data_IF_609014517143
#
_entry.id   IF_609014517143
#
_cell.length_a   1.000
_cell.length_b   1.000
_cell.length_c   1.000
_cell.angle_alpha   90.00
_cell.angle_beta   90.00
_cell.angle_gamma   90.00
#
_symmetry.space_group_name_H-M   'P 1'
#
loop_
_entity.id
_entity.type
_entity.pdbx_description
1 polymer ?
#
# COMPACT_ATOMS: atom_id res chain seq x y z
N UNK A 1 25.90 35.70 44.32
CA UNK A 1 25.02 35.03 44.01
C UNK A 1 25.83 33.23 43.51
N UNK A 2 26.03 32.25 44.31
CA UNK A 2 26.82 31.16 43.85
C UNK A 2 25.96 30.72 42.98
N UNK A 3 25.87 30.51 41.92
CA UNK A 3 25.00 29.30 41.12
C UNK A 3 25.18 27.88 41.80
N UNK A 4 24.46 27.81 41.78
CA UNK A 4 23.71 26.27 42.27
C UNK A 4 24.16 25.21 41.20
N UNK A 5 24.76 24.66 41.00
CA UNK A 5 24.77 23.63 39.89
C UNK A 5 23.57 23.09 39.55
N UNK A 6 22.49 22.75 40.69
CA UNK A 6 21.50 22.11 40.33
C UNK A 6 20.32 22.88 39.78
N UNK A 7 20.82 24.64 39.95
CA UNK A 7 19.64 24.96 39.43
C UNK A 7 20.10 25.49 37.69
N UNK A 8 21.47 24.94 37.90
CA UNK A 8 22.16 25.06 36.01
C UNK A 8 21.52 23.85 35.10
N UNK A 9 21.78 22.57 36.00
CA UNK A 9 21.27 21.67 35.59
C UNK A 9 19.68 21.00 35.09
N UNK A 10 18.53 22.15 36.06
CA UNK A 10 17.36 22.22 35.62
C UNK A 10 17.36 22.78 34.90
N UNK A 11 17.80 24.24 34.63
CA UNK A 11 17.46 25.19 33.30
C UNK A 11 18.14 24.58 32.35
N UNK A 12 19.02 23.75 32.32
CA UNK A 12 19.54 22.78 30.86
C UNK A 12 18.15 21.91 30.60
N UNK A 13 18.04 21.24 31.37
CA UNK A 13 16.91 19.74 31.51
C UNK A 13 15.63 20.71 30.71
N UNK A 14 15.24 21.65 31.24
CA UNK A 14 14.06 22.59 30.79
C UNK A 14 14.15 22.80 29.18
N UNK A 15 15.11 23.69 29.20
CA UNK A 15 15.44 24.37 28.38
C UNK A 15 15.44 23.21 26.77
N UNK A 16 16.02 22.03 27.15
CA UNK A 16 15.95 21.09 26.40
C UNK A 16 14.61 20.05 26.11
N UNK A 17 13.98 20.35 27.33
CA UNK A 17 12.25 19.71 27.17
C UNK A 17 11.85 20.57 26.21
N UNK A 18 11.63 21.82 25.89
CA UNK A 18 10.96 22.85 25.69
C UNK A 18 11.38 22.79 24.04
N UNK A 19 12.64 22.28 23.56
CA UNK A 19 13.36 22.25 22.23
C UNK A 19 12.77 20.99 21.50
N UNK A 20 12.53 19.58 22.19
CA UNK A 20 12.02 18.96 21.97
C UNK A 20 11.13 18.78 21.67
N UNK A 21 9.64 19.03 22.70
CA UNK A 21 8.69 20.24 22.58
C UNK A 21 8.43 20.91 21.23
N UNK A 22 8.76 22.04 20.89
CA UNK A 22 8.91 22.31 19.72
C UNK A 22 9.33 21.87 18.39
N UNK A 23 10.12 21.17 18.23
CA UNK A 23 10.75 20.42 17.24
C UNK A 23 9.32 19.32 16.72
N UNK A 24 8.70 18.64 17.84
CA UNK A 24 7.81 17.77 17.84
C UNK A 24 6.83 18.32 16.78
N UNK A 25 5.99 20.00 16.88
CA UNK A 25 5.58 20.96 16.58
C UNK A 25 5.63 20.91 15.06
N UNK A 26 7.35 21.13 14.45
CA UNK A 26 7.49 21.12 13.32
C UNK A 26 7.64 19.42 12.95
N UNK A 27 7.21 18.47 13.43
CA UNK A 27 7.32 17.05 12.29
C UNK A 27 6.08 17.38 12.00
N UNK A 28 5.01 17.47 13.20
CA UNK A 28 3.75 17.96 12.91
C UNK A 28 2.99 18.46 11.69
N UNK A 29 3.22 19.45 11.63
CA UNK A 29 3.09 20.61 11.26
C UNK A 29 3.72 20.75 9.72
N UNK A 30 4.92 20.29 9.17
CA UNK A 30 5.30 19.70 8.00
C UNK A 30 5.36 18.29 7.75
N UNK A 31 4.76 17.62 8.19
CA UNK A 31 4.71 16.11 7.88
C UNK A 31 7.28 15.47 7.76
N UNK A 32 7.39 16.11 8.62
CA UNK A 32 8.92 15.44 8.50
C UNK A 32 9.31 14.92 9.42
N UNK A 33 10.59 14.13 9.28
CA UNK A 33 11.18 13.07 10.22
C UNK A 33 12.31 13.74 11.03
N UNK A 34 12.04 14.34 12.49
CA UNK A 34 13.59 14.68 12.79
C UNK A 34 14.44 14.09 13.76
N UNK A 35 14.29 12.73 13.75
CA UNK A 35 14.68 11.71 14.40
C UNK A 35 14.89 12.11 15.87
N UNK A 36 14.17 13.31 16.35
CA UNK A 36 14.20 13.28 17.71
C UNK A 36 13.97 12.60 19.05
N UNK A 37 13.34 11.61 18.98
CA UNK A 37 13.34 10.31 19.71
C UNK A 37 13.99 9.56 19.16
N UNK A 38 14.79 8.64 19.41
CA UNK A 38 14.73 7.11 18.55
C UNK A 38 13.92 6.56 18.46
N UNK A 39 13.33 6.82 17.41
CA UNK A 39 12.71 6.24 17.16
C UNK A 39 11.52 4.85 17.41
N UNK A 40 10.81 5.33 18.48
CA UNK A 40 9.82 3.81 19.06
C UNK A 40 9.37 2.97 18.00
N UNK A 41 10.05 2.10 17.39
CA UNK A 41 10.05 1.00 16.88
C UNK A 41 9.32 -0.02 17.55
N UNK A 42 8.13 0.30 16.90
CA UNK A 42 7.20 -0.24 17.21
C UNK A 42 7.33 -1.51 17.47
N UNK A 43 7.28 -1.83 18.57
CA UNK A 43 7.93 -3.11 18.57
C UNK A 43 6.62 -4.22 18.20
N UNK A 44 7.69 -4.90 16.83
CA UNK A 44 6.78 -5.50 15.69
C UNK A 44 6.42 -6.90 16.67
N UNK A 45 5.16 -7.61 16.71
CA UNK A 45 4.50 -8.87 17.72
C UNK A 45 5.73 -9.79 16.99
N UNK A 46 6.54 -9.56 16.33
CA UNK A 46 7.24 -10.87 15.62
C UNK A 46 8.35 -10.96 16.25
N UNK A 47 8.97 -9.84 17.04
CA UNK A 47 9.73 -9.72 18.67
C UNK A 47 9.52 -10.95 19.42
N UNK A 48 8.19 -10.65 20.00
CA UNK A 48 8.02 -11.98 20.95
C UNK A 48 8.31 -13.26 20.28
N UNK A 49 8.06 -13.75 19.59
CA UNK A 49 8.53 -15.37 19.06
C UNK A 49 9.97 -15.46 18.80
N UNK A 50 10.75 -15.69 19.87
CA UNK A 50 12.10 -16.17 19.94
C UNK A 50 12.64 -17.66 19.26
N UNK A 51 11.34 -18.33 18.84
CA UNK A 51 11.87 -19.39 17.97
C UNK A 51 12.27 -19.49 16.81
N UNK A 52 12.07 -18.05 16.25
CA UNK A 52 12.82 -17.72 15.27
C UNK A 52 13.77 -16.84 14.76
N UNK A 53 14.55 -17.36 13.86
CA UNK A 53 16.19 -16.90 13.90
C UNK A 53 16.39 -15.33 13.50
N UNK A 54 17.09 -14.87 14.00
CA UNK A 54 17.27 -13.73 14.09
C UNK A 54 17.45 -12.81 12.22
N UNK A 55 18.04 -13.25 11.47
CA UNK A 55 18.06 -13.18 10.62
C UNK A 55 16.94 -13.32 9.71
N UNK A 56 16.03 -14.16 9.83
CA UNK A 56 14.52 -14.61 9.28
C UNK A 56 14.15 -13.20 9.19
N UNK A 57 13.97 -12.53 11.26
CA UNK A 57 12.90 -11.88 11.64
C UNK A 57 13.14 -10.46 10.48
N UNK A 58 14.64 -10.39 10.28
CA UNK A 58 15.03 -8.97 9.72
C UNK A 58 14.75 -9.01 8.61
N UNK A 59 14.80 -10.20 7.89
CA UNK A 59 14.24 -10.34 6.15
C UNK A 59 12.80 -10.45 6.42
N UNK A 60 11.80 -10.95 6.96
CA UNK A 60 10.33 -10.54 7.36
C UNK A 60 10.31 -9.33 7.84
N UNK A 61 11.11 -8.15 8.37
CA UNK A 61 10.90 -7.46 8.33
C UNK A 61 10.68 -6.39 7.52
N UNK A 62 11.76 -6.19 6.80
CA UNK A 62 12.17 -5.78 5.26
C UNK A 62 10.79 -6.29 4.35
N UNK A 63 10.69 -7.63 4.19
CA UNK A 63 9.39 -7.82 3.55
C UNK A 63 8.59 -7.62 3.55
N UNK A 64 7.97 -7.04 4.64
CA UNK A 64 6.66 -6.39 5.27
C UNK A 64 6.28 -4.61 4.31
N UNK A 65 7.31 -4.32 4.30
CA UNK A 65 7.57 -3.11 3.71
C UNK A 65 6.91 -2.83 2.35
N UNK A 66 7.09 -4.12 1.22
CA UNK A 66 6.56 -4.11 0.08
C UNK A 66 5.11 -4.57 0.30
N UNK A 67 5.07 -5.28 1.04
CA UNK A 67 3.18 -5.82 1.12
C UNK A 67 2.42 -4.46 1.69
N UNK A 68 3.15 -3.48 2.05
CA UNK A 68 2.21 -2.37 2.56
C UNK A 68 2.41 -1.34 1.32
N UNK A 69 2.85 -1.48 0.98
CA UNK A 69 3.21 -0.52 -0.72
C UNK A 69 2.14 -1.33 -1.70
N UNK A 70 1.63 -2.74 -1.78
CA UNK A 70 0.80 -3.35 -2.90
C UNK A 70 -0.54 -3.14 -2.31
N UNK A 71 -0.72 -3.27 -0.89
CA UNK A 71 -1.47 -3.72 -0.34
C UNK A 71 -2.45 -1.91 -0.46
N UNK A 72 -1.75 -0.65 0.12
CA UNK A 72 -2.43 0.83 -0.56
C UNK A 72 -2.59 0.43 -1.91
N UNK A 73 -1.77 0.40 -2.80
CA UNK A 73 -2.06 0.53 -4.25
C UNK A 73 -2.99 -0.19 -4.62
N UNK A 74 -2.64 -1.25 -4.55
CA UNK A 74 -4.14 -1.93 -4.77
C UNK A 74 -5.41 -1.72 -4.87
N UNK A 75 -5.69 -1.55 -3.23
CA UNK A 75 -6.75 -0.92 -2.81
C UNK A 75 -6.93 0.45 -3.29
N UNK A 76 -6.06 1.44 -3.61
CA UNK A 76 -6.26 2.90 -4.13
C UNK A 76 -6.86 2.62 -5.12
N UNK A 77 -6.37 1.54 -6.36
CA UNK A 77 -6.82 1.49 -7.64
C UNK A 77 -8.12 0.81 -7.32
N UNK A 78 -8.54 0.19 -6.40
CA UNK A 78 -10.06 -0.36 -6.63
C UNK A 78 -10.98 0.76 -6.52
N UNK A 79 -10.50 1.30 -5.43
CA UNK A 79 -11.35 3.07 -5.06
C UNK A 79 -11.47 3.96 -6.65
N UNK A 80 -10.09 4.43 -7.01
CA UNK A 80 -10.53 4.89 -8.17
C UNK A 80 -11.61 4.03 -9.01
N UNK A 81 -11.58 3.03 -9.35
CA UNK A 81 -12.23 1.85 -10.32
C UNK A 81 -13.64 2.20 -10.42
N UNK A 82 -13.98 1.89 -8.89
CA UNK A 82 -15.64 2.03 -8.20
C UNK A 82 -15.85 3.24 -7.95
N UNK A 83 -15.00 4.37 -7.87
CA UNK A 83 -15.87 5.61 -7.73
C UNK A 83 -16.26 6.01 -9.58
N UNK A 84 -15.34 5.96 -10.24
CA UNK A 84 -15.35 6.16 -11.91
C UNK A 84 -16.57 5.61 -12.32
N UNK A 85 -16.97 3.99 -12.33
CA UNK A 85 -17.84 3.46 -12.88
C UNK A 85 -19.26 3.47 -11.82
N UNK A 86 -19.42 4.28 -10.73
CA UNK A 86 -20.49 4.12 -9.91
C UNK A 86 -20.92 5.43 -10.44
N UNK A 87 -19.91 6.50 -10.54
CA UNK A 87 -20.41 7.83 -11.46
C UNK A 87 -20.57 7.67 -12.96
N UNK A 88 -20.40 6.78 -13.62
CA UNK A 88 -20.80 6.04 -15.08
C UNK A 88 -22.03 5.83 -15.44
N UNK A 89 -22.35 4.52 -14.33
CA UNK A 89 -23.33 3.19 -14.13
C UNK A 89 -24.55 3.48 -13.30
N UNK A 90 -23.95 4.35 -12.15
CA UNK A 90 -25.06 4.09 -11.02
C UNK A 90 -23.83 3.29 -9.73
N UNK A 91 -24.98 2.56 -8.69
CA UNK A 91 -24.73 1.94 -7.76
C UNK A 91 -24.62 0.34 -7.99
N UNK A 92 -25.54 -0.41 -9.55
CA UNK A 92 -25.46 -1.42 -10.01
C UNK A 92 -24.29 -1.82 -10.65
N UNK A 93 -23.16 -1.12 -11.11
CA UNK A 93 -22.42 -0.37 -12.25
C UNK A 93 -22.03 -1.90 -12.53
N UNK A 94 -21.23 -2.63 -11.34
CA UNK A 94 -20.76 -4.26 -11.49
C UNK A 94 -21.83 -5.13 -12.46
N UNK A 95 -22.87 -5.22 -12.49
CA UNK A 95 -24.09 -5.75 -13.31
C UNK A 95 -23.80 -5.09 -14.58
N UNK A 96 -23.52 -3.89 -15.14
CA UNK A 96 -23.32 -3.17 -16.34
C UNK A 96 -22.75 -3.76 -17.44
N UNK A 97 -22.68 -3.45 -18.61
CA UNK A 97 -21.58 -3.98 -19.63
C UNK A 97 -20.50 -3.41 -19.61
N UNK A 98 -20.47 -2.49 -19.02
CA UNK A 98 -18.55 -1.99 -18.71
C UNK A 98 -17.66 -2.93 -17.84
N UNK A 99 -18.32 -3.72 -17.18
CA UNK A 99 -17.60 -5.12 -16.63
C UNK A 99 -18.02 -6.58 -17.29
N UNK A 100 -16.89 -6.81 -18.06
CA UNK A 100 -16.55 -8.12 -18.69
C UNK A 100 -16.89 -9.15 -17.97
N UNK A 101 -17.86 -10.27 -18.48
CA UNK A 101 -18.57 -11.57 -17.60
C UNK A 101 -17.64 -12.34 -17.63
N UNK A 102 -16.71 -13.15 -18.74
CA UNK A 102 -16.03 -13.99 -18.67
C UNK A 102 -14.59 -13.66 -18.05
N UNK A 103 -14.44 -12.67 -18.31
CA UNK A 103 -13.19 -12.12 -18.19
C UNK A 103 -12.51 -11.30 -16.70
N UNK A 104 -13.75 -10.96 -16.07
CA UNK A 104 -13.49 -9.85 -15.09
C UNK A 104 -14.74 -10.90 -13.74
N UNK A 105 -15.97 -10.98 -14.45
CA UNK A 105 -17.23 -11.44 -13.22
C UNK A 105 -16.42 -12.58 -12.62
N UNK A 106 -16.62 -13.55 -13.72
CA UNK A 106 -16.60 -15.12 -13.43
C UNK A 106 -14.99 -15.57 -12.74
N UNK A 107 -14.18 -14.93 -13.37
CA UNK A 107 -13.25 -15.09 -11.91
C UNK A 107 -13.30 -14.62 -10.58
N UNK A 108 -13.66 -13.71 -10.46
CA UNK A 108 -14.22 -12.62 -9.15
C UNK A 108 -14.81 -13.60 -8.13
N UNK A 109 -16.03 -14.56 -8.84
CA UNK A 109 -16.73 -14.97 -8.50
C UNK A 109 -16.19 -16.24 -8.34
N UNK A 110 -15.34 -16.64 -9.23
CA UNK A 110 -15.07 -18.23 -8.79
C UNK A 110 -13.97 -18.35 -7.30
N UNK A 111 -13.39 -17.06 -7.44
CA UNK A 111 -12.43 -16.51 -6.81
C UNK A 111 -13.64 -16.83 -4.98
N UNK A 112 -14.31 -15.73 -5.27
CA UNK A 112 -14.93 -15.65 -3.54
C UNK A 112 -15.76 -17.13 -3.39
N UNK A 113 -16.39 -18.04 -4.67
CA UNK A 113 -16.88 -19.32 -4.33
C UNK A 113 -15.78 -20.16 -3.47
N UNK A 114 -14.76 -20.18 -3.73
CA UNK A 114 -13.39 -21.16 -3.51
C UNK A 114 -13.45 -21.01 -1.71
N UNK A 115 -13.20 -19.19 -1.52
CA UNK A 115 -13.73 -19.41 -0.07
C UNK A 115 -14.22 -19.84 0.68
N UNK A 116 -15.30 -19.65 0.55
CA UNK A 116 -17.24 -20.24 1.11
C UNK A 116 -16.98 -21.68 0.96
N UNK A 117 -16.44 -22.36 -0.23
CA UNK A 117 -16.71 -23.75 -0.07
C UNK A 117 -15.47 -24.79 0.64
N UNK A 118 -14.12 -23.68 0.83
CA UNK A 118 -13.62 -24.38 1.60
C UNK A 118 -13.85 -23.69 3.23
N UNK A 119 -14.87 -23.10 3.52
CA UNK A 119 -15.18 -22.84 4.87
C UNK A 119 -14.48 -21.35 5.42
N UNK A 120 -13.74 -20.84 4.59
CA UNK A 120 -12.96 -19.84 5.09
C UNK A 120 -13.76 -18.21 4.98
N UNK A 121 -13.29 -17.16 5.69
CA UNK A 121 -14.20 -16.22 5.53
C UNK A 121 -13.64 -15.79 4.08
N UNK A 122 -15.24 -15.18 3.75
CA UNK A 122 -14.76 -14.21 2.66
C UNK A 122 -14.27 -12.85 2.54
N UNK A 123 -13.25 -12.48 2.14
CA UNK A 123 -12.45 -11.50 2.13
C UNK A 123 -13.14 -10.36 1.98
N UNK A 124 -14.50 -10.08 1.23
CA UNK A 124 -15.31 -9.05 1.05
C UNK A 124 -16.91 -9.62 0.24
N UNK A 125 -17.81 -8.94 0.40
CA UNK A 125 -18.94 -8.71 0.31
C UNK A 125 -18.87 -7.88 -1.21
N UNK A 126 -17.96 -7.60 -1.81
CA UNK A 126 -17.94 -6.69 -2.74
C UNK A 126 -16.85 -7.23 -3.92
N UNK A 127 -17.54 -7.83 -5.15
CA UNK A 127 -16.81 -8.66 -6.43
C UNK A 127 -15.11 -7.98 -6.26
N UNK A 128 -15.37 -6.70 -6.56
CA UNK A 128 -13.84 -5.91 -6.82
C UNK A 128 -13.16 -6.36 -6.03
N UNK A 129 -12.81 -6.72 -4.80
CA UNK A 129 -11.76 -7.14 -4.03
C UNK A 129 -11.12 -8.31 -3.99
N UNK A 130 -11.53 -9.26 -5.06
CA UNK A 130 -11.30 -10.11 -6.19
C UNK A 130 -10.82 -10.06 -6.71
N UNK A 131 -9.98 -8.95 -7.56
CA UNK A 131 -10.16 -8.64 -8.66
C UNK A 131 -8.18 -8.66 -8.56
N UNK A 132 -7.52 -9.17 -9.51
CA UNK A 132 -5.94 -8.85 -9.61
C UNK A 132 -5.85 -7.46 -10.24
N UNK A 133 -4.16 -7.17 -10.29
CA UNK A 133 -3.73 -6.03 -11.13
C UNK A 133 -4.16 -5.97 -12.78
N UNK A 134 -3.99 -7.14 -12.90
CA UNK A 134 -4.24 -7.51 -14.28
C UNK A 134 -6.05 -7.51 -14.62
N UNK A 135 -6.78 -7.74 -14.04
CA UNK A 135 -8.62 -7.34 -14.03
C UNK A 135 -8.36 -5.80 -13.59
N UNK A 136 -7.74 -5.39 -13.30
CA UNK A 136 -7.75 -3.67 -12.75
C UNK A 136 -7.05 -2.93 -14.32
N UNK A 137 -6.36 -3.34 -14.67
CA UNK A 137 -5.73 -2.84 -15.76
C UNK A 137 -7.16 -2.83 -17.15
N UNK A 138 -7.62 -4.12 -17.30
CA UNK A 138 -8.92 -4.60 -18.20
C UNK A 138 -9.93 -3.85 -18.10
N UNK A 139 -10.34 -3.30 -16.95
CA UNK A 139 -11.30 -2.66 -16.31
C UNK A 139 -10.95 -1.25 -16.73
N UNK A 140 -10.02 -0.54 -16.76
CA UNK A 140 -9.18 0.44 -17.26
C UNK A 140 -9.32 1.11 -18.19
N UNK A 141 -8.76 -0.02 -19.21
CA UNK A 141 -8.53 -0.61 -20.65
C UNK A 141 -9.66 -0.20 -21.25
N UNK A 142 -10.33 -1.43 -20.63
CA UNK A 142 -11.72 -1.58 -21.45
C UNK A 142 -12.60 -0.23 -21.28
N UNK A 143 -12.91 0.66 -20.36
CA UNK A 143 -13.31 1.50 -20.55
C UNK A 143 -12.73 2.95 -20.55
N UNK A 144 -11.76 2.92 -21.61
CA UNK A 144 -11.29 4.11 -22.02
C UNK A 144 -11.85 5.47 -21.93
N UNK A 145 -13.24 5.72 -22.45
CA UNK A 145 -14.25 6.66 -22.35
C UNK A 145 -14.07 7.13 -21.34
N UNK A 146 -14.34 6.79 -19.90
CA UNK A 146 -14.13 7.19 -18.24
C UNK A 146 -12.68 7.61 -18.01
N UNK A 147 -11.47 6.31 -18.18
CA UNK A 147 -10.68 6.67 -17.84
C UNK A 147 -9.36 7.92 -18.79
N UNK A 148 -10.01 7.99 -19.76
CA UNK A 148 -8.71 9.16 -20.62
C UNK A 148 -8.92 10.34 -20.48
N UNK A 149 -9.47 10.82 -19.41
CA UNK A 149 -9.29 12.05 -18.79
C UNK A 149 -8.48 11.81 -17.24
N UNK A 150 -8.04 10.67 -16.86
CA UNK A 150 -7.40 10.21 -15.85
C UNK A 150 -6.17 10.08 -16.00
N UNK A 151 -6.01 9.18 -17.02
CA UNK A 151 -4.86 8.59 -17.36
C UNK A 151 -3.80 9.32 -19.19
N UNK A 152 -2.88 9.48 -18.82
CA UNK A 152 -2.47 9.74 -19.95
C UNK A 152 -2.39 8.55 -21.49
N UNK A 153 -2.14 7.52 -21.33
CA UNK A 153 -1.70 6.16 -22.03
C UNK A 153 -2.43 4.72 -21.54
N UNK A 154 -3.14 4.43 -22.45
CA UNK A 154 -3.91 2.96 -22.26
C UNK A 154 -2.92 1.70 -22.14
N UNK A 155 -1.88 1.96 -23.14
CA UNK A 155 -0.88 1.16 -22.81
C UNK A 155 0.28 1.13 -22.01
N UNK A 156 0.49 2.56 -21.67
CA UNK A 156 0.92 2.98 -20.43
C UNK A 156 0.38 2.15 -18.74
N UNK A 157 -0.93 1.69 -18.53
CA UNK A 157 -1.31 1.44 -17.90
C UNK A 157 -1.06 -0.33 -17.85
N UNK A 158 -1.79 -0.36 -18.81
CA UNK A 158 -1.13 -1.82 -19.18
C UNK A 158 0.10 -2.15 -18.27
N UNK A 159 1.43 -1.99 -18.83
CA UNK A 159 2.48 -2.09 -18.78
C UNK A 159 2.77 -2.22 -17.38
N UNK A 160 2.42 -1.02 -16.79
CA UNK A 160 3.00 -0.77 -15.42
C UNK A 160 2.15 -2.06 -14.64
N UNK A 161 0.87 -2.11 -14.78
CA UNK A 161 0.32 -3.26 -14.31
C UNK A 161 0.90 -4.45 -14.08
N UNK A 162 1.08 -4.73 -15.73
CA UNK A 162 1.69 -6.41 -15.71
C UNK A 162 3.15 -6.43 -15.23
N UNK A 163 3.65 -5.14 -14.89
CA UNK A 163 5.14 -5.31 -14.17
C UNK A 163 4.86 -5.45 -12.56
N UNK A 164 4.13 -4.34 -11.69
CA UNK A 164 3.24 -4.83 -10.76
C UNK A 164 2.99 -6.35 -10.15
N UNK A 165 1.67 -6.76 -11.06
CA UNK A 165 1.06 -8.51 -11.33
C UNK A 165 2.57 -9.32 -11.14
N UNK A 166 3.80 -8.86 -12.08
CA UNK A 166 4.89 -9.75 -12.05
C UNK A 166 5.66 -9.81 -10.73
N UNK A 167 5.59 -8.58 -10.17
CA UNK A 167 6.59 -8.44 -9.11
C UNK A 167 5.67 -8.91 -7.71
N UNK A 168 4.34 -8.64 -7.77
CA UNK A 168 3.69 -9.48 -6.78
C UNK A 168 4.32 -10.64 -6.32
N UNK A 169 4.19 -11.70 -7.29
CA UNK A 169 4.60 -12.88 -7.21
C UNK A 169 5.08 -13.56 -5.89
N UNK A 170 6.76 -13.05 -6.06
CA UNK A 170 7.65 -13.64 -5.19
C UNK A 170 7.48 -12.90 -3.75
N UNK A 171 6.86 -12.16 -3.65
CA UNK A 171 6.52 -11.22 -2.60
C UNK A 171 5.44 -12.20 -1.45
N UNK A 172 4.20 -12.39 -2.52
CA UNK A 172 2.86 -13.22 -2.12
C UNK A 172 3.73 -14.33 -1.66
N UNK A 173 4.08 -15.06 -2.16
CA UNK A 173 5.24 -17.01 -1.44
C UNK A 173 6.18 -16.30 -0.96
N UNK A 174 6.14 -15.27 0.05
CA UNK A 174 6.96 -14.66 0.79
C UNK A 174 8.16 -15.23 0.72
N UNK A 175 8.75 -15.20 -0.56
CA UNK A 175 10.29 -15.54 -0.85
C UNK A 175 11.34 -13.62 -0.80
N UNK A 176 12.64 -13.86 -0.31
CA UNK A 176 12.87 -12.74 -0.37
C UNK A 176 12.81 -12.34 -1.74
N UNK A 177 12.83 -10.93 -1.70
CA UNK A 177 12.90 -10.09 -3.20
C UNK A 177 14.33 -9.50 -2.68
N UNK A 178 15.19 -9.87 -4.26
CA UNK A 178 16.47 -9.03 -4.38
C UNK A 178 16.33 -7.91 -4.62
N UNK A 179 17.36 -6.89 -4.39
CA UNK A 179 17.12 -5.40 -4.25
C UNK A 179 16.72 -4.71 -5.53
N UNK A 180 17.21 -5.59 -6.83
CA UNK A 180 17.14 -5.26 -7.85
C UNK A 180 15.43 -5.13 -8.21
N UNK A 181 14.87 -6.21 -7.68
CA UNK A 181 13.09 -5.80 -7.82
C UNK A 181 12.66 -5.00 -6.71
N UNK A 182 13.29 -5.03 -5.94
CA UNK A 182 12.41 -3.76 -5.07
C UNK A 182 13.23 -2.27 -5.58
N UNK A 183 13.96 -2.09 -6.96
CA UNK A 183 14.03 -0.99 -7.34
C UNK A 183 12.77 -1.07 -8.26
N UNK A 184 12.77 -2.27 -8.88
CA UNK A 184 11.99 -2.23 -10.01
C UNK A 184 10.38 -1.70 -9.72
N UNK A 185 9.92 -2.51 -8.30
CA UNK A 185 9.21 -2.32 -7.71
C UNK A 185 8.46 -0.56 -7.68
N UNK A 186 9.71 0.11 -6.84
CA UNK A 186 9.62 1.74 -6.50
C UNK A 186 9.18 2.21 -7.82
N UNK A 187 10.42 1.77 -8.74
CA UNK A 187 10.10 2.26 -10.63
C UNK A 187 8.35 2.01 -10.90
N UNK A 188 7.84 1.14 -10.52
CA UNK A 188 6.63 0.56 -11.15
C UNK A 188 5.54 1.63 -10.41
N UNK A 189 5.65 1.94 -9.30
CA UNK A 189 4.87 2.82 -8.64
C UNK A 189 4.90 3.87 -8.77
N UNK A 190 6.52 4.75 -8.92
CA UNK A 190 6.15 5.86 -9.23
C UNK A 190 6.00 6.38 -10.66
N UNK A 191 5.93 5.45 -11.83
CA UNK A 191 5.46 5.14 -12.79
C UNK A 191 3.87 5.76 -13.30
N UNK A 192 3.24 4.39 -12.22
CA UNK A 192 1.70 4.43 -12.27
C UNK A 192 1.12 5.84 -11.49
N UNK A 193 1.69 6.07 -10.35
CA UNK A 193 1.60 8.20 -10.11
C UNK A 193 1.72 8.61 -11.08
N UNK A 194 2.86 8.76 -12.15
CA UNK A 194 3.11 9.48 -13.11
C UNK A 194 2.13 9.92 -14.28
N UNK A 195 1.31 8.08 -14.39
CA UNK A 195 0.24 8.18 -15.46
C UNK A 195 -0.57 8.71 -14.72
N UNK A 196 -1.30 9.40 -13.72
CA UNK A 196 -2.24 9.90 -13.57
C UNK A 196 -2.10 11.39 -13.52
N UNK A 197 -2.96 12.24 -14.69
CA UNK A 197 -2.77 13.39 -14.79
C UNK A 197 -3.23 14.39 -13.68
#
# INVERSE_FOLDING_TARGET
MSKRPDGLIRAFGMSGLQMVSDLHKVEKDHAVDLQIEPSKKVERRLSQYAQFESDLRADAARMSEFYEVFYCLENSIRNLVKDALVDAEGSDWWNSGRVHDERIKKPCESRRKKEIDNAVTPRSELLIDYTTFGELSQLITGNWDIFGAVFTSKSAVSNVTNQLNLLRGPIAHCNPTDELEQERLNLAVRSWFKLIS
#
